data_IF_877512042170
#
_entry.id   IF_877512042170
#
_cell.length_a   1.000
_cell.length_b   1.000
_cell.length_c   1.000
_cell.angle_alpha   90.00
_cell.angle_beta   90.00
_cell.angle_gamma   90.00
#
_symmetry.space_group_name_H-M   'P 1'
#
loop_
_entity.id
_entity.type
_entity.pdbx_description
1 polymer ?
#
# COMPACT_ATOMS: atom_id res chain seq x y z
N UNK A 1 5.69 -8.39 17.82
CA UNK A 1 4.72 -8.60 16.95
C UNK A 1 4.38 -9.96 16.78
N UNK A 2 3.10 -10.06 16.99
CA UNK A 2 2.35 -11.50 17.18
C UNK A 2 2.59 -12.28 15.82
N UNK A 3 2.92 -13.63 15.73
CA UNK A 3 3.30 -14.25 14.56
C UNK A 3 1.95 -14.52 14.07
N UNK A 4 2.27 -14.23 12.25
CA UNK A 4 2.01 -14.87 11.11
C UNK A 4 0.61 -15.65 11.75
N UNK A 5 -0.79 -14.80 11.29
CA UNK A 5 -1.89 -15.52 10.64
C UNK A 5 -1.73 -15.86 9.13
N UNK A 6 -2.17 -17.37 9.10
CA UNK A 6 -1.71 -17.62 7.85
C UNK A 6 -2.86 -17.03 6.78
N UNK A 7 -3.96 -16.50 7.29
CA UNK A 7 -5.23 -15.69 6.65
C UNK A 7 -4.38 -14.40 6.40
N UNK A 8 -3.62 -13.66 6.70
CA UNK A 8 -2.80 -12.67 6.54
C UNK A 8 -2.23 -12.63 5.62
N UNK A 9 -1.18 -13.66 5.57
CA UNK A 9 -0.52 -13.75 4.08
C UNK A 9 -1.05 -14.51 3.03
N UNK A 10 -2.16 -15.09 3.11
CA UNK A 10 -2.79 -15.03 1.88
C UNK A 10 -3.30 -13.74 1.80
N UNK A 11 -4.14 -13.20 2.74
CA UNK A 11 -4.48 -11.66 2.01
C UNK A 11 -3.53 -10.45 1.57
N UNK A 12 -2.22 -10.59 1.77
CA UNK A 12 -1.18 -10.14 1.19
C UNK A 12 -0.73 -10.26 -0.18
N UNK A 13 -0.68 -11.83 -0.14
CA UNK A 13 -0.20 -12.06 -1.76
C UNK A 13 -1.31 -11.77 -2.56
N UNK A 14 -2.44 -11.80 -1.73
CA UNK A 14 -4.01 -11.39 -3.31
C UNK A 14 -3.94 -10.00 -3.44
N UNK A 15 -3.66 -9.22 -2.07
CA UNK A 15 -3.78 -7.55 -2.93
C UNK A 15 -2.26 -7.04 -3.33
N UNK A 16 -0.94 -7.96 -3.62
CA UNK A 16 0.02 -7.84 -4.25
C UNK A 16 -0.19 -8.41 -5.62
N UNK A 17 -0.64 -9.37 -5.70
CA UNK A 17 -1.37 -9.94 -7.19
C UNK A 17 -2.02 -8.70 -7.57
N UNK A 18 -3.24 -8.58 -7.14
CA UNK A 18 -4.51 -7.31 -7.52
C UNK A 18 -3.67 -6.41 -8.09
N UNK A 19 -2.83 -5.54 -7.43
CA UNK A 19 -1.84 -4.43 -7.55
C UNK A 19 -1.15 -4.50 -8.73
N UNK A 20 -0.25 -5.36 -8.75
CA UNK A 20 0.24 -6.31 -9.62
C UNK A 20 -0.34 -6.33 -10.98
N UNK A 21 -1.17 -6.88 -11.05
CA UNK A 21 -2.00 -7.07 -12.12
C UNK A 21 -2.82 -5.78 -13.02
N UNK A 22 -3.47 -4.78 -12.01
CA UNK A 22 -4.44 -4.11 -12.37
C UNK A 22 -3.23 -2.71 -12.48
N UNK A 23 -2.77 -2.43 -11.30
CA UNK A 23 -1.99 -1.17 -10.78
C UNK A 23 -0.53 -1.23 -11.99
N UNK A 24 0.19 -2.21 -11.41
CA UNK A 24 1.78 -2.02 -12.27
C UNK A 24 1.96 -1.58 -13.76
N UNK A 25 0.62 -1.79 -14.49
CA UNK A 25 0.87 -1.82 -16.00
C UNK A 25 0.85 0.17 -16.32
N UNK A 26 0.22 0.95 -15.16
CA UNK A 26 0.18 2.17 -15.18
C UNK A 26 1.66 3.05 -14.58
N UNK A 27 2.23 2.57 -13.60
CA UNK A 27 3.60 2.98 -12.74
C UNK A 27 4.45 3.10 -13.80
N UNK A 28 5.36 4.73 -13.67
CA UNK A 28 6.05 5.36 -14.20
C UNK A 28 7.58 5.20 -13.22
N UNK A 29 8.51 5.43 -13.76
CA UNK A 29 9.91 5.34 -12.78
C UNK A 29 9.82 6.23 -11.84
N UNK A 30 8.81 7.37 -11.91
CA UNK A 30 8.51 8.62 -11.14
C UNK A 30 7.85 8.05 -9.99
N UNK A 31 6.40 7.82 -10.47
CA UNK A 31 5.62 7.37 -9.22
C UNK A 31 5.88 6.08 -8.63
N UNK A 32 6.98 4.88 -8.55
CA UNK A 32 7.39 3.89 -8.06
C UNK A 32 8.40 4.54 -7.18
N UNK A 33 9.55 5.90 -7.66
CA UNK A 33 10.29 6.56 -6.56
C UNK A 33 9.85 7.12 -5.62
N UNK A 34 8.57 7.89 -6.16
CA UNK A 34 7.70 8.64 -5.28
C UNK A 34 7.07 7.66 -3.74
N UNK A 35 6.35 6.44 -4.53
CA UNK A 35 5.93 5.19 -3.88
C UNK A 35 6.81 4.61 -2.88
N UNK A 36 8.08 4.57 -2.86
CA UNK A 36 8.96 3.96 -2.02
C UNK A 36 9.50 5.03 -0.80
N UNK A 37 9.45 6.08 -1.05
CA UNK A 37 10.30 7.11 -0.49
C UNK A 37 8.98 7.82 0.60
N UNK A 38 7.63 8.21 -0.30
CA UNK A 38 7.02 8.43 0.35
C UNK A 38 6.25 7.60 0.85
N UNK A 39 5.74 6.17 0.96
CA UNK A 39 5.44 5.23 1.30
C UNK A 39 6.26 4.79 2.63
N UNK A 40 7.50 4.71 2.96
CA UNK A 40 8.44 4.71 4.21
C UNK A 40 7.85 5.69 4.80
N UNK A 41 7.63 6.88 4.08
CA UNK A 41 7.45 8.25 5.14
C UNK A 41 5.98 7.90 5.98
N UNK A 42 5.16 7.72 4.94
CA UNK A 42 3.90 7.32 5.30
C UNK A 42 3.51 6.50 6.44
N UNK A 43 4.57 5.09 6.21
CA UNK A 43 4.81 4.01 7.31
C UNK A 43 5.09 4.63 8.54
N UNK A 44 6.36 5.18 8.23
CA UNK A 44 6.83 5.81 9.81
C UNK A 44 6.02 6.68 10.37
N UNK A 45 5.26 7.81 9.64
CA UNK A 45 4.77 8.55 10.19
C UNK A 45 2.88 8.36 10.65
N UNK A 46 2.28 7.39 10.15
CA UNK A 46 0.87 6.84 10.03
C UNK A 46 1.03 5.45 10.98
N UNK A 47 1.35 4.31 10.77
CA UNK A 47 1.42 3.30 10.63
C UNK A 47 2.43 2.62 11.69
N UNK A 48 3.62 3.61 11.85
CA UNK A 48 4.94 2.88 12.72
C UNK A 48 4.92 4.33 13.98
N UNK A 49 3.64 5.33 14.08
CA UNK A 49 3.92 6.69 15.45
C UNK A 49 4.82 7.31 15.50
N UNK A 50 6.08 7.09 14.49
CA UNK A 50 7.34 7.86 14.65
C UNK A 50 8.63 7.12 14.85
N UNK A 51 8.27 5.71 15.40
CA UNK A 51 9.20 4.65 15.80
C UNK A 51 10.62 4.73 15.00
N UNK A 52 11.81 4.70 15.49
CA UNK A 52 12.82 3.87 14.73
C UNK A 52 12.86 2.76 14.80
N UNK A 53 12.12 2.20 14.72
CA UNK A 53 12.38 0.32 14.79
C UNK A 53 11.61 0.73 13.01
N UNK A 54 11.58 1.51 12.62
CA UNK A 54 11.50 1.30 10.80
C UNK A 54 12.93 0.26 10.26
N UNK A 55 13.79 -0.21 10.84
CA UNK A 55 15.39 -0.41 10.81
C UNK A 55 15.15 -1.83 10.87
N UNK A 56 14.37 -2.01 11.83
CA UNK A 56 13.98 -3.66 12.08
C UNK A 56 12.87 -4.13 11.88
N UNK A 57 12.14 -4.18 10.71
CA UNK A 57 11.00 -4.77 10.25
C UNK A 57 11.45 -6.28 9.03
N UNK A 58 10.92 -7.16 10.14
CA UNK A 58 11.44 -8.40 9.86
C UNK A 58 10.86 -8.66 8.57
N UNK A 59 11.37 -9.61 7.27
CA UNK A 59 10.30 -9.91 6.23
C UNK A 59 8.80 -10.82 7.02
N UNK A 60 8.08 -10.48 5.63
CA UNK A 60 6.99 -11.02 6.52
C UNK A 60 5.72 -11.02 7.59
N UNK A 61 6.23 -10.26 8.36
CA UNK A 61 5.73 -9.68 9.60
C UNK A 61 4.61 -8.58 9.05
N UNK A 62 3.67 -8.43 10.25
CA UNK A 62 2.34 -7.19 9.87
C UNK A 62 3.13 -5.97 9.04
N UNK A 63 4.13 -5.60 10.17
CA UNK A 63 4.50 -3.98 10.12
C UNK A 63 5.64 -4.33 8.39
N UNK A 64 6.02 -5.39 8.27
CA UNK A 64 6.91 -4.90 6.93
C UNK A 64 5.68 -5.24 5.90
N UNK A 65 4.86 -5.65 6.12
CA UNK A 65 3.74 -5.90 4.71
C UNK A 65 2.67 -4.51 5.03
N UNK A 66 2.59 -4.19 5.87
CA UNK A 66 2.24 -2.90 6.10
C UNK A 66 2.78 -1.33 5.16
N UNK A 67 4.34 -1.73 5.69
CA UNK A 67 5.25 -1.16 4.93
C UNK A 67 5.17 -1.53 3.33
N UNK A 68 5.13 -2.28 2.63
CA UNK A 68 4.78 -2.88 1.26
C UNK A 68 3.37 -1.84 1.01
N UNK A 69 2.18 -2.25 1.46
CA UNK A 69 0.84 -1.74 1.11
C UNK A 69 1.46 -0.32 1.43
N UNK A 70 1.73 0.47 2.03
CA UNK A 70 2.09 1.99 2.20
C UNK A 70 2.93 2.78 1.15
N UNK A 71 3.78 1.46 0.64
CA UNK A 71 4.36 2.02 -0.89
C UNK A 71 3.81 1.60 -2.03
N UNK A 72 2.99 0.50 -2.35
CA UNK A 72 2.15 0.51 -3.35
C UNK A 72 1.03 1.30 -3.38
N UNK A 73 0.15 1.93 -2.47
CA UNK A 73 -0.45 2.86 -2.56
C UNK A 73 -0.25 4.23 -2.60
N UNK A 74 1.07 5.02 -2.09
CA UNK A 74 1.50 6.28 -2.71
C UNK A 74 1.99 5.87 -3.85
N UNK A 75 2.56 4.90 -4.48
CA UNK A 75 2.76 4.45 -5.87
C UNK A 75 1.95 4.63 -6.32
N UNK A 76 0.10 3.78 -6.43
CA UNK A 76 -0.67 3.88 -7.21
C UNK A 76 -1.19 5.56 -7.50
N UNK A 77 -1.23 5.91 -6.24
CA UNK A 77 -1.97 7.56 -6.33
C UNK A 77 -1.30 8.47 -6.63
N UNK A 78 0.26 8.64 -6.72
CA UNK A 78 1.15 8.86 -7.49
C UNK A 78 1.08 8.77 -8.74
N UNK A 79 0.57 7.88 -9.77
CA UNK A 79 0.35 7.60 -11.00
C UNK A 79 -0.75 7.87 -11.19
N UNK A 80 -2.07 7.60 -10.46
CA UNK A 80 -3.05 8.61 -10.45
C UNK A 80 -3.18 9.55 -10.79
N UNK A 81 -2.79 11.25 -9.97
CA UNK A 81 -2.64 12.08 -9.64
C UNK A 81 -1.52 12.26 -11.57
N UNK A 82 -0.72 11.91 -11.76
CA UNK A 82 0.14 12.13 -12.93
C UNK A 82 -0.32 11.57 -14.16
N UNK A 83 -1.62 10.82 -14.15
CA UNK A 83 -2.24 10.74 -15.53
C UNK A 83 -3.52 11.13 -15.76
N UNK A 84 -4.16 11.84 -14.23
CA UNK A 84 -5.52 12.70 -14.42
C UNK A 84 -5.80 13.72 -13.92
N UNK A 85 -4.43 14.70 -12.85
CA UNK A 85 -3.92 15.84 -12.91
C UNK A 85 -5.44 15.76 -11.43
N UNK A 86 -6.05 17.23 -11.82
CA UNK A 86 -7.30 17.19 -10.55
C UNK A 86 -8.39 16.00 -11.13
N UNK A 87 -8.65 15.82 -12.32
CA UNK A 87 -9.57 14.27 -11.92
C UNK A 87 -9.92 13.34 -12.01
N UNK A 88 -8.43 12.74 -10.83
CA UNK A 88 -8.14 11.94 -10.19
C UNK A 88 -9.62 11.07 -9.17
N UNK A 89 -10.33 12.29 -8.44
CA UNK A 89 -11.52 11.78 -8.10
C UNK A 89 -12.35 10.96 -8.78
N UNK A 90 -12.93 11.63 -10.43
CA UNK A 90 -13.79 10.97 -11.10
C UNK A 90 -13.34 9.54 -11.54
N UNK A 91 -12.34 9.48 -11.84
CA UNK A 91 -11.77 7.91 -12.02
C UNK A 91 -11.53 7.02 -10.95
N UNK A 92 -11.56 7.41 -10.02
CA UNK A 92 -11.66 6.32 -8.51
C UNK A 92 -13.32 6.57 -7.94
N UNK A 93 -14.15 7.20 -8.67
CA UNK A 93 -15.53 7.32 -8.19
C UNK A 93 -16.68 6.42 -8.86
N UNK A 94 -16.30 5.71 -10.17
CA UNK A 94 -16.90 4.19 -11.17
C UNK A 94 -16.42 3.04 -9.81
N UNK A 95 -17.05 2.03 -9.71
CA UNK A 95 -16.90 1.49 -9.04
C UNK A 95 -15.93 -0.09 -9.93
N UNK A 96 -14.98 0.67 -10.32
CA UNK A 96 -14.03 -0.08 -11.26
C UNK A 96 -12.67 -0.89 -10.97
N UNK A 97 -11.46 -0.53 -11.51
CA UNK A 97 -10.42 -1.50 -11.10
C UNK A 97 -9.55 -0.58 -10.51
N UNK A 98 -9.59 0.34 -10.72
CA UNK A 98 -8.82 1.11 -9.81
C UNK A 98 -9.27 2.07 -8.80
N UNK A 99 -10.68 1.54 -8.62
CA UNK A 99 -11.16 2.29 -7.05
C UNK A 99 -11.24 0.88 -6.18
N UNK A 100 -10.92 -0.64 -6.72
CA UNK A 100 -10.93 -2.27 -6.57
C UNK A 100 -9.28 -2.28 -5.67
N UNK A 101 -8.26 -1.49 -6.58
CA UNK A 101 -6.97 -1.79 -6.25
C UNK A 101 -7.03 -0.66 -4.85
N UNK A 102 -7.49 0.47 -5.05
CA UNK A 102 -7.60 1.34 -3.78
C UNK A 102 -8.36 0.57 -2.61
N UNK A 103 -9.39 0.92 -2.50
CA UNK A 103 -10.23 -0.20 -1.53
C UNK A 103 -9.14 -1.25 -0.67
N UNK A 104 -8.65 -2.45 -1.61
CA UNK A 104 -7.81 -2.99 -1.35
C UNK A 104 -6.86 -3.08 -0.40
N UNK A 105 -5.94 -2.21 -0.58
CA UNK A 105 -4.80 -1.39 -0.35
C UNK A 105 -5.20 -0.63 1.19
N UNK A 106 -6.54 -0.16 1.33
CA UNK A 106 -6.62 0.62 2.35
C UNK A 106 -7.24 -0.20 3.32
N UNK A 107 -8.07 -1.01 3.09
CA UNK A 107 -8.45 -2.27 3.50
C UNK A 107 -7.02 -3.33 4.27
N UNK A 108 -6.39 -3.88 3.67
CA UNK A 108 -5.18 -4.65 4.10
C UNK A 108 -4.29 -3.69 4.68
N UNK A 109 -4.07 -2.55 4.49
CA UNK A 109 -3.69 -1.82 5.81
C UNK A 109 -4.18 -1.74 7.04
N UNK A 110 -5.15 -1.55 6.93
CA UNK A 110 -5.84 -1.50 8.11
C UNK A 110 -5.84 -3.13 8.76
N UNK A 111 -6.62 -4.10 8.30
CA UNK A 111 -6.81 -5.69 8.72
C UNK A 111 -5.15 -5.44 9.08
N UNK A 112 -3.58 -5.28 9.10
CA UNK A 112 -2.94 -5.92 8.85
C UNK A 112 -1.98 -5.24 10.37
N UNK A 113 -2.47 -3.80 10.32
CA UNK A 113 -2.33 -3.30 11.22
C UNK A 113 -3.04 -3.06 12.60
N UNK A 114 -4.27 -3.50 12.11
CA UNK A 114 -5.39 -3.57 13.99
C UNK A 114 -4.28 -4.70 14.29
N UNK A 115 -4.12 -6.30 14.03
CA UNK A 115 -3.44 -7.02 14.82
C UNK A 115 -2.12 -7.02 14.85
N UNK A 116 -1.48 -5.98 14.78
CA UNK A 116 0.33 -6.03 14.89
C UNK A 116 0.18 -4.47 15.50
N UNK A 117 -1.16 -3.92 15.60
CA UNK A 117 -0.39 -2.81 16.91
C UNK A 117 -0.77 -2.79 18.48
#
# INVERSE_FOLDING_TARGET
>A
MRPRSASQLVLFFLVAAIWIYFAWPMMTKESLAIGALGGLLVHWALTNKGSKAVALIEPLTSGWRVLLYDMMLVAFLAALIQQNGSAVLDVLWPLNEKTAVLVSLISAIVVDYSVGG
#
